data_IF_046553367376
#
_entry.id   IF_046553367376
#
_cell.length_a   1.000
_cell.length_b   1.000
_cell.length_c   1.000
_cell.angle_alpha   90.00
_cell.angle_beta   90.00
_cell.angle_gamma   90.00
#
_symmetry.space_group_name_H-M   'P 1'
#
loop_
_entity.id
_entity.type
_entity.pdbx_description
1 polymer ?
#
# COMPACT_ATOMS: atom_id res chain seq x y z
N UNK A 1 37.61 -30.94 -52.64
CA UNK A 1 37.94 -31.47 -50.88
C UNK A 1 37.24 -30.08 -50.12
N UNK A 2 36.86 -30.06 -49.54
CA UNK A 2 36.33 -28.84 -48.63
C UNK A 2 37.08 -28.78 -47.38
N UNK A 3 37.35 -27.56 -46.83
CA UNK A 3 38.24 -26.96 -45.74
C UNK A 3 36.83 -26.13 -45.69
N UNK A 4 36.03 -25.82 -44.65
CA UNK A 4 35.41 -24.93 -43.77
C UNK A 4 35.93 -23.94 -43.19
N UNK A 5 35.73 -22.63 -42.66
CA UNK A 5 36.17 -21.67 -41.76
C UNK A 5 35.30 -21.76 -40.55
N UNK A 6 35.99 -21.70 -39.61
CA UNK A 6 35.38 -21.88 -37.90
C UNK A 6 34.78 -20.57 -38.22
N UNK A 7 33.65 -19.45 -38.62
CA UNK A 7 32.94 -18.84 -37.95
C UNK A 7 32.37 -19.10 -36.86
N UNK A 8 32.48 -19.15 -35.66
CA UNK A 8 32.04 -20.03 -33.89
C UNK A 8 30.99 -18.77 -34.02
N UNK A 9 29.59 -18.76 -33.94
CA UNK A 9 28.44 -17.83 -33.26
C UNK A 9 28.99 -17.08 -32.02
N UNK A 10 28.91 -15.88 -32.18
CA UNK A 10 28.28 -14.71 -31.40
C UNK A 10 26.91 -14.67 -31.56
N UNK A 11 25.72 -15.52 -31.35
CA UNK A 11 24.48 -15.44 -31.67
C UNK A 11 23.84 -16.07 -30.59
N UNK A 12 24.07 -15.59 -29.07
CA UNK A 12 23.27 -16.19 -27.79
C UNK A 12 23.76 -15.73 -26.73
N UNK A 13 23.23 -13.91 -26.11
CA UNK A 13 23.48 -13.29 -25.34
C UNK A 13 23.09 -11.97 -25.26
N UNK A 14 21.23 -12.30 -25.94
CA UNK A 14 20.68 -11.17 -25.93
C UNK A 14 19.11 -11.09 -25.64
N UNK A 15 18.86 -12.24 -24.57
CA UNK A 15 17.79 -12.62 -24.40
C UNK A 15 17.74 -12.89 -22.31
N UNK A 16 18.10 -12.47 -22.02
CA UNK A 16 17.90 -11.91 -20.50
C UNK A 16 17.84 -11.07 -20.14
N UNK A 17 18.26 -9.72 -20.70
CA UNK A 17 17.52 -8.36 -20.28
C UNK A 17 16.05 -7.80 -20.58
N UNK A 18 15.32 -8.79 -20.93
CA UNK A 18 13.76 -8.20 -21.07
C UNK A 18 12.84 -8.73 -19.66
N UNK A 19 13.80 -9.40 -18.82
CA UNK A 19 12.82 -10.18 -17.89
C UNK A 19 12.66 -8.96 -16.44
N UNK A 20 13.58 -8.24 -16.46
CA UNK A 20 13.66 -7.19 -15.44
C UNK A 20 12.47 -6.50 -15.33
N UNK A 21 12.13 -5.63 -16.74
CA UNK A 21 11.02 -4.51 -16.75
C UNK A 21 9.46 -5.15 -16.59
N UNK A 22 9.34 -6.39 -16.34
CA UNK A 22 7.73 -7.07 -16.53
C UNK A 22 6.61 -6.49 -15.81
N UNK A 23 6.88 -6.08 -14.04
CA UNK A 23 5.80 -5.44 -13.33
C UNK A 23 5.01 -3.88 -13.88
N UNK A 24 5.88 -2.91 -14.15
CA UNK A 24 4.99 -1.92 -15.13
C UNK A 24 4.95 -2.01 -16.18
N UNK A 25 5.48 -2.76 -17.45
CA UNK A 25 4.81 -3.34 -18.74
C UNK A 25 3.90 -3.87 -18.44
N UNK A 26 3.46 -4.89 -17.38
CA UNK A 26 2.32 -5.17 -17.29
C UNK A 26 0.99 -4.31 -16.61
N UNK A 27 0.87 -3.17 -16.30
CA UNK A 27 0.20 -2.40 -16.22
C UNK A 27 0.21 -0.67 -16.79
N UNK A 28 1.37 -0.92 -17.20
CA UNK A 28 1.86 0.74 -18.53
C UNK A 28 0.39 1.10 -19.27
N UNK A 29 -0.02 0.08 -20.26
CA UNK A 29 -1.65 0.22 -20.74
C UNK A 29 -2.79 1.15 -19.84
N UNK A 30 -3.41 0.16 -19.33
CA UNK A 30 -4.03 0.36 -18.41
C UNK A 30 -3.71 1.78 -17.72
N UNK A 31 -2.61 2.33 -16.89
CA UNK A 31 -2.60 3.13 -16.31
C UNK A 31 -2.78 4.43 -16.86
N UNK A 32 -1.95 4.37 -18.09
CA UNK A 32 -2.44 5.59 -19.81
C UNK A 32 -3.32 6.26 -19.95
N UNK A 33 -4.53 4.92 -20.22
CA UNK A 33 -6.00 5.23 -20.60
C UNK A 33 -6.50 5.28 -19.61
N UNK A 34 -5.82 5.27 -18.37
CA UNK A 34 -6.98 5.31 -17.02
C UNK A 34 -6.39 7.32 -16.22
N UNK A 35 -5.23 7.39 -16.92
CA UNK A 35 -4.89 8.88 -17.01
C UNK A 35 -5.27 9.70 -17.45
N UNK A 36 -5.73 9.25 -18.68
CA UNK A 36 -6.45 10.05 -19.98
C UNK A 36 -8.02 10.11 -19.47
N UNK A 37 -8.59 9.42 -18.98
CA UNK A 37 -9.65 9.53 -18.28
C UNK A 37 -10.60 8.17 -19.24
N UNK A 38 -10.18 8.11 -20.53
CA UNK A 38 -10.78 6.56 -21.42
C UNK A 38 -10.75 5.03 -20.24
N UNK A 39 -11.72 5.32 -19.15
CA UNK A 39 -12.39 4.20 -18.60
C UNK A 39 -12.15 3.20 -18.80
N UNK A 40 -13.18 3.03 -20.92
CA UNK A 40 -13.50 2.00 -20.68
C UNK A 40 -12.56 1.28 -21.53
N UNK A 41 -11.41 2.06 -22.09
CA UNK A 41 -9.97 1.32 -22.87
C UNK A 41 -9.36 0.80 -21.38
N UNK A 42 -9.24 1.43 -20.12
CA UNK A 42 -8.65 0.75 -18.92
C UNK A 42 -9.08 -0.41 -18.79
N UNK A 43 -9.96 -0.53 -18.48
CA UNK A 43 -11.10 -1.96 -18.59
C UNK A 43 -10.59 -2.93 -19.20
N UNK A 44 -10.75 -2.30 -20.78
CA UNK A 44 -10.47 -3.22 -21.66
C UNK A 44 -8.90 -4.08 -21.88
N UNK A 45 -8.66 -2.84 -21.44
CA UNK A 45 -6.91 -3.36 -21.30
C UNK A 45 -6.40 -4.37 -19.71
N UNK A 46 -7.46 -4.14 -19.22
CA UNK A 46 -7.20 -5.27 -17.70
C UNK A 46 -7.76 -6.77 -18.14
N UNK A 47 -8.82 -6.85 -18.82
CA UNK A 47 -9.60 -7.64 -19.32
C UNK A 47 -9.27 -8.62 -20.34
N UNK A 48 -8.29 -7.86 -21.03
CA UNK A 48 -7.83 -8.64 -22.35
C UNK A 48 -6.44 -9.68 -21.81
N UNK A 49 -6.20 -9.42 -20.62
CA UNK A 49 -5.30 -9.73 -19.69
C UNK A 49 -5.65 -10.85 -18.98
N UNK A 50 -6.70 -11.61 -19.04
CA UNK A 50 -7.69 -12.75 -18.35
C UNK A 50 -6.39 -13.75 -17.88
N UNK A 51 -5.44 -13.81 -18.18
CA UNK A 51 -4.02 -14.74 -17.56
C UNK A 51 -4.27 -14.34 -16.16
N UNK A 52 -4.21 -12.99 -15.75
CA UNK A 52 -4.02 -12.42 -14.60
C UNK A 52 -4.68 -12.96 -13.36
N UNK A 53 -6.09 -13.40 -13.70
CA UNK A 53 -7.02 -14.01 -12.19
C UNK A 53 -6.44 -15.22 -11.98
N UNK A 54 -5.71 -15.63 -12.01
CA UNK A 54 -4.91 -16.95 -11.42
C UNK A 54 -3.59 -16.64 -11.44
N UNK A 55 -2.97 -15.60 -12.00
CA UNK A 55 -1.62 -14.94 -11.87
C UNK A 55 -0.56 -14.56 -10.61
N UNK A 56 0.75 -14.43 -10.88
CA UNK A 56 1.17 -13.59 -9.81
C UNK A 56 0.36 -12.03 -9.46
N UNK A 57 0.17 -11.29 -10.38
CA UNK A 57 -0.42 -10.46 -10.11
C UNK A 57 -2.01 -9.86 -10.14
N UNK A 58 -2.33 -11.41 -9.36
CA UNK A 58 -3.43 -11.64 -8.94
C UNK A 58 -4.50 -10.44 -7.97
N UNK A 59 -3.63 -9.81 -7.13
CA UNK A 59 -4.19 -8.49 -6.11
C UNK A 59 -4.47 -7.64 -7.18
N UNK A 60 -3.56 -7.02 -7.87
CA UNK A 60 -3.30 -6.16 -8.88
C UNK A 60 -4.29 -5.85 -9.29
N UNK A 61 -4.47 -7.37 -10.48
CA UNK A 61 -5.89 -6.79 -11.44
C UNK A 61 -7.04 -6.83 -10.71
N UNK A 62 -7.26 -7.35 -9.20
CA UNK A 62 -8.53 -7.44 -8.65
C UNK A 62 -9.07 -6.19 -8.47
N UNK A 63 -7.69 -5.22 -7.67
CA UNK A 63 -7.72 -4.41 -6.90
C UNK A 63 -7.92 -2.77 -8.16
N UNK A 64 -7.24 -3.39 -9.46
CA UNK A 64 -7.36 -2.18 -10.45
C UNK A 64 -9.07 -2.18 -11.33
N UNK A 65 -9.41 -3.35 -11.42
CA UNK A 65 -10.65 -3.86 -11.86
C UNK A 65 -11.68 -3.08 -10.89
N UNK A 66 -11.77 -3.19 -9.43
CA UNK A 66 -12.49 -2.27 -8.45
C UNK A 66 -12.31 -1.12 -8.66
N UNK A 67 -11.03 -0.85 -8.68
CA UNK A 67 -10.91 0.88 -8.72
C UNK A 67 -11.34 1.51 -10.18
N UNK A 68 -11.34 0.50 -11.47
CA UNK A 68 -11.90 1.51 -12.32
C UNK A 68 -13.17 1.31 -12.75
N UNK A 69 -13.59 0.54 -12.19
CA UNK A 69 -15.97 0.30 -12.00
C UNK A 69 -15.80 1.17 -11.23
N UNK A 70 -15.40 1.44 -9.99
CA UNK A 70 -15.70 2.06 -8.93
C UNK A 70 -15.87 3.77 -9.44
N UNK A 71 -14.85 3.76 -10.15
CA UNK A 71 -15.06 5.49 -10.85
C UNK A 71 -15.91 5.66 -11.89
N UNK A 72 -16.33 4.05 -12.47
CA UNK A 72 -17.16 4.19 -13.75
C UNK A 72 -18.68 4.63 -12.86
N UNK A 73 -18.70 4.30 -11.79
CA UNK A 73 -20.36 4.58 -11.00
C UNK A 73 -20.65 2.92 -11.38
N UNK A 74 -20.03 1.83 -11.73
CA UNK A 74 -20.34 0.25 -11.61
C UNK A 74 -20.36 -0.47 -9.85
N UNK A 75 -20.49 0.42 -8.62
CA UNK A 75 -20.09 0.11 -7.76
C UNK A 75 -20.76 -1.50 -7.31
N UNK A 76 -21.55 -1.73 -7.72
CA UNK A 76 -21.50 -3.31 -7.22
C UNK A 76 -20.60 -4.55 -7.57
N UNK A 77 -20.19 -4.25 -8.87
CA UNK A 77 -19.04 -5.18 -9.77
C UNK A 77 -18.18 -4.63 -9.25
N UNK A 78 -17.79 -3.35 -8.91
CA UNK A 78 -16.74 -2.58 -8.47
C UNK A 78 -16.22 -3.78 -6.87
N UNK A 79 -17.03 -3.45 -6.35
CA UNK A 79 -17.71 -4.72 -4.91
C UNK A 79 -17.16 -6.03 -4.83
N UNK A 80 -17.46 -6.84 -6.03
CA UNK A 80 -17.08 -8.06 -6.03
C UNK A 80 -15.97 -8.51 -6.44
N UNK A 81 -14.86 -7.39 -7.40
CA UNK A 81 -13.79 -7.44 -7.49
C UNK A 81 -12.84 -6.84 -6.14
N UNK A 82 -13.32 -5.83 -5.57
CA UNK A 82 -12.56 -5.85 -4.08
C UNK A 82 -12.83 -7.20 -3.39
N UNK A 83 -14.24 -7.63 -3.00
CA UNK A 83 -14.00 -8.59 -2.10
C UNK A 83 -13.59 -9.86 -2.45
N UNK A 84 -13.11 -9.94 -3.64
CA UNK A 84 -12.26 -11.16 -3.99
C UNK A 84 -11.46 -10.59 -3.48
N UNK A 85 -10.27 -9.66 -3.73
CA UNK A 85 -9.12 -8.92 -3.44
C UNK A 85 -9.06 -8.71 -2.07
N UNK A 86 -9.69 -9.07 -1.09
CA UNK A 86 -10.05 -8.77 0.05
C UNK A 86 -9.50 -9.94 0.67
N UNK A 87 -10.55 -11.28 0.36
CA UNK A 87 -10.27 -12.47 0.44
C UNK A 87 -9.24 -13.25 0.13
N UNK A 88 -8.63 -12.65 -1.18
CA UNK A 88 -7.05 -12.98 -1.37
C UNK A 88 -6.07 -12.64 -0.25
N UNK A 89 -6.06 -11.26 0.30
CA UNK A 89 -5.72 -11.08 0.90
C UNK A 89 -5.54 -11.69 2.81
N UNK A 90 -6.49 -12.04 2.54
CA UNK A 90 -6.86 -12.76 4.20
C UNK A 90 -6.72 -14.38 3.97
N UNK A 91 -6.62 -14.97 2.66
CA UNK A 91 -5.90 -16.59 2.42
C UNK A 91 -4.63 -16.23 2.90
N UNK A 92 -3.48 -15.10 2.36
CA UNK A 92 -2.13 -15.32 2.20
C UNK A 92 -2.20 -14.81 3.49
N UNK A 93 -2.31 -14.27 4.22
CA UNK A 93 -2.06 -13.66 5.45
C UNK A 93 -2.07 -15.12 6.85
N UNK A 94 -2.95 -16.03 6.67
CA UNK A 94 -2.94 -17.11 7.15
C UNK A 94 -1.72 -17.86 6.92
N UNK A 95 -1.56 -18.05 5.35
CA UNK A 95 -0.30 -18.64 5.21
C UNK A 95 1.26 -18.38 5.51
N UNK A 96 1.29 -16.85 5.20
CA UNK A 96 2.50 -16.33 5.68
C UNK A 96 2.75 -16.83 7.34
N UNK A 97 1.98 -17.36 8.31
CA UNK A 97 2.60 -17.82 9.41
C UNK A 97 2.75 -19.26 9.42
N UNK A 98 2.49 -20.32 8.11
CA UNK A 98 3.12 -21.77 7.78
C UNK A 98 4.07 -21.46 7.24
N UNK A 99 4.47 -21.01 5.84
CA UNK A 99 4.89 -20.64 4.46
C UNK A 99 6.46 -20.49 5.04
N UNK A 100 7.19 -20.95 6.08
CA UNK A 100 8.92 -20.24 6.05
C UNK A 100 9.64 -20.63 4.69
N UNK A 101 9.27 -22.31 4.58
CA UNK A 101 10.19 -22.87 3.56
C UNK A 101 10.28 -22.67 2.34
N UNK A 102 9.17 -21.76 1.65
CA UNK A 102 9.26 -21.87 -0.06
C UNK A 102 9.90 -20.89 -0.74
N UNK A 103 10.72 -19.92 0.60
CA UNK A 103 11.22 -18.79 -0.16
C UNK A 103 13.11 -19.65 -0.78
N UNK A 104 13.08 -20.71 -0.57
CA UNK A 104 14.49 -21.40 -0.63
C UNK A 104 14.21 -22.34 -1.67
N UNK A 105 13.24 -22.41 -2.82
CA UNK A 105 13.13 -23.11 -4.04
C UNK A 105 12.80 -22.62 -5.14
N UNK A 106 12.50 -21.53 -5.20
CA UNK A 106 12.32 -20.60 -6.82
C UNK A 106 12.31 -19.09 -6.31
N UNK A 107 13.48 -18.24 -6.91
CA UNK A 107 13.48 -16.95 -6.73
C UNK A 107 12.47 -16.31 -7.78
N UNK A 108 12.31 -17.13 -8.66
CA UNK A 108 11.24 -16.13 -10.00
C UNK A 108 9.97 -16.63 -9.64
N UNK A 109 9.33 -16.89 -8.85
CA UNK A 109 7.92 -16.68 -8.74
C UNK A 109 7.20 -16.18 -7.45
N UNK A 110 7.59 -15.28 -7.14
CA UNK A 110 6.88 -14.22 -5.68
C UNK A 110 5.18 -13.77 -6.49
N UNK A 111 4.01 -14.38 -5.76
CA UNK A 111 2.94 -13.83 -6.23
C UNK A 111 3.41 -12.55 -4.95
N UNK A 112 2.44 -11.11 -5.85
CA UNK A 112 2.35 -10.14 -5.63
C UNK A 112 0.58 -9.97 -4.36
N UNK A 113 1.30 -10.01 -2.96
CA UNK A 113 -0.20 -10.15 -2.21
C UNK A 113 -0.57 -8.81 -1.98
N UNK A 114 -0.50 -7.72 -2.50
CA UNK A 114 -0.66 -6.57 -1.78
C UNK A 114 0.22 -6.18 -0.78
N UNK A 115 0.01 -4.78 -0.41
CA UNK A 115 1.01 -3.87 0.56
C UNK A 115 0.01 -3.65 1.82
N UNK A 116 0.38 -3.01 3.08
CA UNK A 116 -0.62 -3.55 4.34
C UNK A 116 -1.51 -2.25 3.83
N UNK A 117 -0.98 -0.80 3.08
CA UNK A 117 -1.98 0.10 3.15
C UNK A 117 -3.07 -0.18 1.93
N UNK A 118 -2.53 -1.04 0.82
CA UNK A 118 -3.40 -1.60 -0.29
C UNK A 118 -4.50 -2.15 -0.03
N UNK A 119 -4.41 -3.41 1.22
CA UNK A 119 -5.32 -3.82 1.82
C UNK A 119 -6.48 -2.65 2.83
N UNK A 120 -6.20 -1.56 4.05
CA UNK A 120 -6.74 -0.81 3.85
C UNK A 120 -7.29 0.03 2.37
N UNK A 121 -6.69 0.46 1.71
CA UNK A 121 -7.55 1.47 0.15
C UNK A 121 -8.35 0.24 -0.26
N UNK A 122 -8.48 -1.28 -0.42
CA UNK A 122 -9.31 -1.72 -0.53
C UNK A 122 -10.67 -2.06 -0.11
N UNK A 123 -10.46 -1.74 1.11
CA UNK A 123 -11.49 -1.74 2.21
C UNK A 123 -12.26 0.03 1.99
N UNK A 124 -11.56 0.72 2.20
CA UNK A 124 -11.48 2.46 1.67
C UNK A 124 -12.89 2.47 0.54
N UNK A 125 -12.23 1.88 -0.84
CA UNK A 125 -13.36 1.98 -1.59
C UNK A 125 -14.83 1.26 -1.61
N UNK A 126 -14.49 -0.22 -0.58
CA UNK A 126 -15.78 -0.64 -0.57
C UNK A 126 -17.27 -0.16 -0.19
N UNK A 127 -15.98 0.78 1.47
CA UNK A 127 -17.14 1.68 2.07
C UNK A 127 -17.58 2.79 1.16
N UNK A 128 -16.90 3.42 0.77
CA UNK A 128 -17.47 4.45 -0.28
C UNK A 128 -18.47 4.12 -1.30
N UNK A 129 -18.28 2.95 -2.28
CA UNK A 129 -18.76 1.95 -2.88
C UNK A 129 -20.40 2.14 -2.27
N UNK A 130 -20.31 1.22 -1.16
CA UNK A 130 -21.57 1.24 -0.69
C UNK A 130 -22.36 2.60 0.15
N UNK A 131 -21.48 3.32 0.37
CA UNK A 131 -21.90 5.09 0.64
C UNK A 131 -22.83 5.43 -0.72
N UNK A 132 -21.63 5.30 -1.69
CA UNK A 132 -22.76 5.88 -3.30
C UNK A 132 -23.87 4.71 -4.05
N UNK A 133 -24.21 3.70 -3.07
CA UNK A 133 -25.30 2.91 -3.15
C UNK A 133 -26.54 3.09 -2.01
N UNK A 134 -26.22 3.92 -0.98
CA UNK A 134 -27.23 4.17 0.00
C UNK A 134 -27.34 2.85 0.92
N UNK A 135 -26.30 2.28 1.19
CA UNK A 135 -25.92 0.94 1.53
C UNK A 135 -25.14 1.40 3.16
N UNK A 136 -26.02 2.03 4.04
CA UNK A 136 -25.09 2.22 4.76
C UNK A 136 -24.20 1.42 6.34
N UNK A 137 -25.75 0.15 6.38
CA UNK A 137 -24.79 -0.86 7.00
C UNK A 137 -23.66 -1.86 6.60
N UNK A 138 -23.75 -1.84 5.31
CA UNK A 138 -22.60 -2.23 4.54
C UNK A 138 -21.29 -1.54 5.08
N UNK A 139 -21.65 -0.24 4.69
CA UNK A 139 -20.07 0.59 4.51
C UNK A 139 -19.91 0.20 6.32
N UNK A 140 -20.89 0.14 7.09
CA UNK A 140 -20.57 -0.35 8.67
C UNK A 140 -19.39 -1.14 8.82
N UNK A 141 -19.95 -2.10 7.96
CA UNK A 141 -19.12 -3.65 8.08
C UNK A 141 -17.92 -3.36 7.66
N UNK A 142 -17.77 -2.64 6.54
CA UNK A 142 -15.96 -2.47 6.21
C UNK A 142 -15.40 -0.92 7.23
N UNK A 143 -15.90 -0.41 7.41
CA UNK A 143 -15.05 0.06 8.96
C UNK A 143 -15.10 -0.52 9.66
N UNK A 144 -15.53 -1.94 10.04
CA UNK A 144 -15.55 -2.68 10.85
C UNK A 144 -14.32 -3.56 10.53
N UNK A 145 -13.91 -3.85 9.82
CA UNK A 145 -13.18 -4.50 8.70
C UNK A 145 -11.59 -3.55 8.64
N UNK A 146 -11.80 -2.15 8.24
CA UNK A 146 -10.72 -1.34 8.30
C UNK A 146 -10.36 -1.15 9.84
N UNK A 147 -11.46 -1.24 11.21
CA UNK A 147 -10.35 -1.16 12.39
C UNK A 147 -9.67 -2.79 13.02
N UNK A 148 -10.53 -3.94 11.93
CA UNK A 148 -9.22 -4.94 12.56
C UNK A 148 -7.90 -4.93 11.67
N UNK A 149 -7.65 -4.33 9.88
CA UNK A 149 -6.90 -4.41 9.71
C UNK A 149 -5.49 -3.08 10.36
N UNK A 150 -6.26 -2.22 11.13
CA UNK A 150 -5.54 -1.12 11.31
C UNK A 150 -4.84 -1.76 12.74
N UNK A 151 -5.46 -2.33 13.63
CA UNK A 151 -5.16 -3.10 15.08
C UNK A 151 -4.29 -4.24 14.12
N UNK A 152 -4.45 -4.64 13.31
CA UNK A 152 -3.14 -5.77 12.53
C UNK A 152 -2.73 -5.28 12.26
N UNK A 153 -2.20 -4.21 11.77
CA UNK A 153 -0.92 -3.57 11.15
C UNK A 153 0.00 -2.56 12.47
N UNK A 154 -0.57 -2.25 13.23
CA UNK A 154 0.12 -1.65 14.80
C UNK A 154 0.30 -3.09 15.80
N UNK A 155 -0.24 -4.13 15.14
CA UNK A 155 0.35 -5.51 15.93
C UNK A 155 1.89 -5.79 15.64
N UNK A 156 1.80 -5.45 13.86
CA UNK A 156 2.85 -5.99 13.02
C UNK A 156 3.63 -4.95 13.00
N UNK A 157 3.85 -3.85 13.49
CA UNK A 157 4.93 -2.96 13.27
C UNK A 157 5.17 -2.29 14.62
N UNK A 158 5.69 -2.59 15.38
CA UNK A 158 6.09 -2.33 16.91
C UNK A 158 7.11 -0.78 16.60
N UNK A 159 8.08 -0.48 15.97
CA UNK A 159 8.93 0.51 15.67
C UNK A 159 7.82 1.47 15.74
N UNK A 160 8.11 3.01 16.15
CA UNK A 160 7.75 4.15 15.67
C UNK A 160 8.30 4.53 14.53
N UNK A 161 9.22 4.51 13.96
CA UNK A 161 9.77 4.69 12.67
C UNK A 161 8.75 4.16 11.12
N UNK A 162 7.95 3.14 11.75
CA UNK A 162 7.33 2.10 10.65
C UNK A 162 5.68 3.03 10.29
N UNK A 163 4.97 2.20 9.26
CA UNK A 163 3.75 2.94 8.93
C UNK A 163 2.99 1.52 9.76
N UNK A 164 2.64 2.11 10.92
CA UNK A 164 2.04 1.05 11.65
C UNK A 164 -0.08 1.52 12.17
N UNK A 165 0.09 3.00 11.92
CA UNK A 165 -1.18 3.48 12.26
C UNK A 165 -1.41 4.77 10.71
N UNK A 166 -2.87 4.84 10.41
CA UNK A 166 -3.22 5.56 9.14
C UNK A 166 -4.51 6.32 9.82
N UNK A 167 -4.08 7.96 9.42
CA UNK A 167 -4.55 9.09 10.05
C UNK A 167 -5.71 9.53 9.51
N UNK A 168 -5.31 8.69 7.70
CA UNK A 168 -6.38 9.50 6.88
C UNK A 168 -7.70 8.28 7.15
N UNK A 169 -7.24 6.76 7.13
CA UNK A 169 -8.32 5.64 7.07
C UNK A 169 -9.14 6.02 8.72
N UNK A 170 -8.58 6.47 9.74
CA UNK A 170 -9.43 7.16 10.72
C UNK A 170 -10.21 8.41 10.54
N UNK A 171 -9.90 8.92 9.77
CA UNK A 171 -10.63 10.28 8.92
C UNK A 171 -11.76 9.78 8.38
N UNK A 172 -11.42 8.97 7.52
CA UNK A 172 -12.91 8.39 6.80
C UNK A 172 -13.67 7.75 7.66
N UNK A 173 -13.26 6.82 8.71
CA UNK A 173 -14.02 5.95 9.56
C UNK A 173 -14.83 7.01 10.34
N UNK A 174 -14.38 8.07 10.54
CA UNK A 174 -14.96 9.15 11.51
C UNK A 174 -16.40 9.77 10.98
N UNK A 175 -16.02 10.17 9.10
CA UNK A 175 -16.72 10.59 8.37
C UNK A 175 -17.86 10.01 8.33
N UNK A 176 -17.11 8.40 8.16
CA UNK A 176 -19.30 7.66 8.02
C UNK A 176 -19.72 7.37 8.92
N UNK A 177 -19.17 7.17 9.98
CA UNK A 177 -19.33 7.31 11.71
C UNK A 177 -20.62 8.51 11.73
N UNK A 178 -19.89 9.55 11.31
CA UNK A 178 -21.09 11.53 11.90
C UNK A 178 -22.05 10.95 10.49
N UNK A 179 -21.63 10.59 9.17
CA UNK A 179 -23.22 10.36 8.66
C UNK A 179 -23.99 9.69 8.80
N UNK A 180 -23.91 8.34 9.89
CA UNK A 180 -24.59 7.53 10.23
C UNK A 180 -25.27 7.88 11.54
N UNK A 181 -24.69 9.45 12.33
CA UNK A 181 -24.94 9.68 13.20
C UNK A 181 -24.86 9.05 14.18
N UNK A 182 -23.38 8.59 14.36
CA UNK A 182 -22.75 7.31 15.51
C UNK A 182 -21.81 8.23 15.68
N UNK A 183 -22.43 9.57 16.62
CA UNK A 183 -21.35 10.96 17.02
C UNK A 183 -20.06 10.48 18.13
N UNK A 184 -20.02 9.43 18.29
CA UNK A 184 -19.68 8.51 19.40
C UNK A 184 -18.28 8.22 18.76
N UNK A 185 -18.45 6.83 18.10
CA UNK A 185 -17.61 6.67 17.26
C UNK A 185 -16.93 7.17 16.03
N UNK A 186 -17.48 8.27 15.80
CA UNK A 186 -17.01 9.41 14.49
C UNK A 186 -15.83 9.91 16.02
N UNK A 187 -16.22 10.66 17.08
CA UNK A 187 -15.24 10.93 17.52
C UNK A 187 -14.39 10.13 18.25
N UNK A 188 -14.13 8.76 18.52
CA UNK A 188 -13.22 8.32 18.60
C UNK A 188 -12.09 8.27 17.68
N UNK A 189 -12.99 7.97 16.83
CA UNK A 189 -12.15 8.10 15.70
C UNK A 189 -11.41 9.31 14.58
N UNK A 190 -12.08 10.44 14.78
CA UNK A 190 -11.52 12.07 14.46
C UNK A 190 -10.29 12.23 14.98
N UNK A 191 -10.70 11.53 16.78
CA UNK A 191 -9.45 11.83 17.77
C UNK A 191 -8.27 11.04 17.63
N UNK A 192 -8.43 9.68 17.02
CA UNK A 192 -7.84 9.20 16.84
C UNK A 192 -6.68 9.62 15.63
N UNK A 193 -7.09 9.90 14.52
CA UNK A 193 -6.98 10.93 13.27
C UNK A 193 -5.73 11.60 13.74
N UNK A 194 -6.73 12.70 14.77
CA UNK A 194 -5.57 13.85 14.43
C UNK A 194 -4.47 13.45 15.94
N UNK A 195 -4.69 12.62 16.68
CA UNK A 195 -3.24 12.02 17.17
C UNK A 195 -2.32 11.71 16.59
N UNK A 196 -2.56 10.63 15.40
CA UNK A 196 -1.93 9.94 14.32
C UNK A 196 -0.84 11.41 13.50
N UNK A 197 -1.66 12.33 13.23
CA UNK A 197 -1.26 13.18 12.31
C UNK A 197 -0.09 13.96 13.39
N UNK A 198 -0.32 14.19 14.53
CA UNK A 198 0.68 15.16 15.10
C UNK A 198 1.79 14.01 15.93
N UNK A 199 1.44 12.86 16.06
CA UNK A 199 2.52 11.86 16.54
C UNK A 199 3.45 11.36 15.30
N UNK A 200 2.86 10.68 14.58
CA UNK A 200 3.34 9.97 13.61
C UNK A 200 3.34 10.51 12.15
N UNK A 201 2.55 11.02 11.91
CA UNK A 201 2.87 12.10 10.43
C UNK A 201 3.26 13.06 10.37
N UNK A 202 3.39 13.83 11.28
CA UNK A 202 4.40 15.13 11.46
C UNK A 202 6.10 14.95 11.48
N UNK A 203 6.27 13.88 12.18
CA UNK A 203 7.69 13.31 12.35
C UNK A 203 7.63 12.94 11.08
N UNK A 204 7.08 11.29 10.51
CA UNK A 204 7.63 10.77 9.37
C UNK A 204 7.45 11.10 7.68
N UNK A 205 5.96 12.08 8.12
CA UNK A 205 6.30 12.82 6.40
C UNK A 205 6.22 13.95 6.15
N UNK A 206 6.18 14.82 7.70
CA UNK A 206 5.94 16.56 7.74
C UNK A 206 4.24 16.73 7.58
N UNK A 207 3.32 15.83 7.88
CA UNK A 207 2.07 16.41 7.73
C UNK A 207 1.55 16.57 8.97
N UNK A 208 0.68 17.36 8.95
CA UNK A 208 -0.23 17.80 9.96
C UNK A 208 -1.93 18.00 9.44
N UNK A 209 -2.61 17.60 11.23
CA UNK A 209 -3.68 17.42 10.91
C UNK A 209 -4.41 18.00 9.90
N UNK A 210 -5.28 18.20 9.07
CA UNK A 210 -6.75 19.25 8.34
C UNK A 210 -6.97 19.83 9.26
N UNK A 211 -7.26 21.08 9.04
CA UNK A 211 -8.16 22.21 9.98
C UNK A 211 -9.64 21.25 9.77
N UNK A 212 -9.98 21.41 9.17
CA UNK A 212 -11.27 20.27 9.01
C UNK A 212 -11.71 19.21 10.40
N UNK A 213 -10.60 18.40 10.05
CA UNK A 213 -10.62 17.21 11.39
C UNK A 213 -10.84 17.98 12.60
N UNK A 214 -10.14 19.23 12.43
CA UNK A 214 -10.32 19.72 14.49
C UNK A 214 -11.80 20.44 14.27
N UNK A 215 -12.73 21.11 13.45
CA UNK A 215 -13.85 21.09 13.41
C UNK A 215 -14.78 19.60 13.68
N UNK A 216 -14.66 18.95 13.22
CA UNK A 216 -15.23 17.44 13.00
C UNK A 216 -14.86 16.96 14.20
N UNK A 217 -13.77 17.00 14.98
CA UNK A 217 -13.17 16.60 16.40
C UNK A 217 -14.39 17.44 17.54
N UNK A 218 -13.92 18.23 17.92
CA UNK A 218 -15.07 19.96 18.24
C UNK A 218 -16.84 19.23 18.01
N UNK A 219 -17.04 19.11 16.98
CA UNK A 219 -18.54 18.90 16.10
C UNK A 219 -19.14 17.71 17.16
N UNK A 220 -18.11 16.84 16.94
CA UNK A 220 -18.58 15.00 17.58
C UNK A 220 -18.50 14.99 19.01
N UNK A 221 -17.66 16.17 19.43
CA UNK A 221 -17.28 16.05 20.84
C UNK A 221 -18.37 16.40 21.59
N UNK A 222 -19.04 17.61 21.04
CA UNK A 222 -20.49 18.57 21.61
C UNK A 222 -21.44 17.49 21.34
N UNK A 223 -21.71 16.81 19.91
CA UNK A 223 -22.85 16.08 19.73
C UNK A 223 -23.17 14.87 20.71
N UNK A 224 -21.91 14.65 21.07
CA UNK A 224 -21.97 13.11 21.49
C UNK A 224 -22.56 13.97 23.67
N UNK A 225 -22.60 15.03 23.90
CA UNK A 225 -21.99 15.30 24.99
C UNK A 225 -20.96 14.79 25.63
N UNK A 226 -19.43 15.50 25.44
CA UNK A 226 -17.89 14.97 25.59
C UNK A 226 -18.01 16.28 25.95
N UNK A 227 -18.16 17.04 27.09
CA UNK A 227 -18.15 18.62 26.74
C UNK A 227 -16.82 18.64 27.51
N UNK A 228 -15.87 17.61 28.02
CA UNK A 228 -14.56 18.12 28.70
C UNK A 228 -13.64 17.99 28.02
N UNK A 229 -13.85 16.84 27.05
CA UNK A 229 -12.99 16.80 25.65
C UNK A 229 -13.25 17.94 24.30
N UNK A 230 -14.80 18.29 24.46
CA UNK A 230 -14.67 19.81 23.44
C UNK A 230 -14.19 21.22 24.48
N UNK A 231 -14.09 20.87 25.65
CA UNK A 231 -13.29 22.09 25.72
C UNK A 231 -11.83 22.20 25.76
N UNK A 232 -11.06 20.60 26.18
CA UNK A 232 -9.80 20.28 26.20
C UNK A 232 -9.28 20.74 24.59
N UNK A 233 -9.95 20.26 23.33
CA UNK A 233 -9.45 20.25 22.16
C UNK A 233 -9.94 22.09 22.10
N UNK A 234 -10.71 22.77 22.06
CA UNK A 234 -11.51 24.16 21.92
C UNK A 234 -10.36 24.94 22.28
N UNK A 235 -9.29 25.24 23.09
CA UNK A 235 -8.61 25.55 23.82
C UNK A 235 -7.01 25.19 23.21
N UNK A 236 -6.60 24.01 22.71
CA UNK A 236 -5.95 23.38 22.11
C UNK A 236 -5.62 23.69 20.71
N UNK A 237 -6.81 24.28 20.05
CA UNK A 237 -7.28 24.55 18.51
C UNK A 237 -6.98 25.88 18.69
N UNK A 238 -6.67 26.74 19.61
CA UNK A 238 -7.19 28.33 19.87
C UNK A 238 -8.82 28.43 18.92
N UNK A 239 -10.03 27.90 19.24
CA UNK A 239 -11.08 28.11 18.90
C UNK A 239 -11.87 27.91 19.98
N UNK A 240 -11.53 29.21 20.64
CA UNK A 240 -12.51 29.59 21.94
C UNK A 240 -13.68 29.75 21.93
N UNK A 241 -13.94 30.78 20.62
CA UNK A 241 -15.52 31.30 20.08
C UNK A 241 -16.13 30.51 19.18
N UNK A 242 -15.68 29.27 18.87
CA UNK A 242 -16.02 28.50 17.79
C UNK A 242 -17.58 27.69 19.20
N UNK A 243 -18.43 27.38 18.15
CA UNK A 243 -19.76 26.76 19.02
C UNK A 243 -20.17 26.26 17.76
N UNK A 244 -19.97 24.51 18.24
CA UNK A 244 -20.82 23.18 17.24
C UNK A 244 -22.08 24.06 16.96
N UNK A 245 -22.95 23.89 15.35
CA UNK A 245 -24.15 23.73 14.73
C UNK A 245 -24.00 22.45 14.41
N UNK A 246 -25.61 21.99 14.46
CA UNK A 246 -25.71 20.89 13.56
C UNK A 246 -26.18 21.18 12.32
N UNK A 247 -25.65 20.82 11.06
CA UNK A 247 -26.03 21.31 9.88
C UNK A 247 -27.30 20.36 9.53
N UNK A 248 -27.53 21.21 9.01
CA UNK A 248 -29.14 20.33 8.19
C UNK A 248 -28.65 19.67 6.73
N UNK A 249 -27.55 19.81 6.35
CA UNK A 249 -26.90 18.95 5.35
C UNK A 249 -25.57 19.41 5.09
N UNK A 250 -25.00 18.35 4.91
CA UNK A 250 -23.20 18.75 5.04
C UNK A 250 -22.54 17.54 3.56
N UNK A 251 -21.95 18.00 2.42
CA UNK A 251 -21.57 17.77 1.83
C UNK A 251 -19.15 17.48 2.11
N UNK A 252 -19.76 16.03 2.08
CA UNK A 252 -18.29 15.34 1.61
C UNK A 252 -18.29 14.82 0.22
N UNK A 253 -16.50 15.92 -0.16
CA UNK A 253 -16.31 15.58 -1.16
C UNK A 253 -14.87 14.82 -1.29
N UNK A 254 -14.65 13.84 -1.63
CA UNK A 254 -13.32 13.10 -1.93
C UNK A 254 -12.61 13.17 -3.25
N UNK A 255 -11.62 14.08 -3.45
CA UNK A 255 -10.51 14.15 -4.41
C UNK A 255 -9.94 12.99 -4.73
N UNK A 256 -9.98 11.83 -5.56
CA UNK A 256 -8.47 10.96 -6.18
C UNK A 256 -8.09 11.53 -6.80
N UNK A 257 -6.53 11.61 -6.99
CA UNK A 257 -5.26 12.19 -7.93
C UNK A 257 -4.21 11.31 -7.89
N UNK A 258 -4.03 11.63 -8.91
CA UNK A 258 -2.49 10.65 -9.55
C UNK A 258 -2.72 8.86 -9.83
N UNK A 259 -1.99 8.42 -9.92
CA UNK A 259 -1.84 6.96 -9.78
C UNK A 259 -0.86 6.62 -8.45
N UNK A 260 -1.47 5.24 -7.85
CA UNK A 260 -0.22 4.61 -6.87
C UNK A 260 1.22 4.99 -7.21
N UNK A 261 2.06 5.41 -6.38
CA UNK A 261 3.87 5.01 -6.35
C UNK A 261 3.76 3.91 -6.93
N UNK A 262 4.49 3.38 -7.94
CA UNK A 262 5.54 2.33 -8.66
C UNK A 262 6.88 1.82 -8.07
N UNK A 263 6.92 0.38 -7.22
CA UNK A 263 8.13 0.68 -6.58
C UNK A 263 9.33 0.33 -7.68
N UNK A 264 10.26 1.23 -8.00
CA UNK A 264 11.90 0.82 -8.91
C UNK A 264 12.23 -0.48 -7.96
N UNK A 265 13.12 -1.11 -8.70
CA UNK A 265 13.94 -1.70 -8.05
C UNK A 265 15.64 -1.23 -8.44
N UNK A 266 16.09 -0.72 -7.29
CA UNK A 266 17.54 -0.26 -7.51
C UNK A 266 18.22 -1.13 -6.85
N UNK A 267 19.27 -1.86 -7.60
CA UNK A 267 20.82 -3.16 -6.89
C UNK A 267 22.03 -2.04 -7.21
N UNK A 268 22.97 -2.71 -5.62
CA UNK A 268 24.18 -2.37 -5.56
C UNK A 268 24.89 -3.40 -5.63
N UNK A 269 25.74 -3.45 -6.80
CA UNK A 269 26.29 -4.72 -7.30
C UNK A 269 27.73 -4.34 -6.76
N UNK A 270 28.13 -5.22 -5.84
CA UNK A 270 29.20 -5.62 -4.54
C UNK A 270 30.65 -6.41 -5.97
N UNK A 271 32.10 -6.02 -6.28
CA UNK A 271 33.08 -6.72 -6.52
C UNK A 271 33.41 -7.25 -5.39
N UNK A 272 33.62 -8.66 -5.16
CA UNK A 272 34.49 -9.21 -4.14
C UNK A 272 36.14 -9.61 -4.55
N UNK A 273 36.78 -9.12 -3.92
CA UNK A 273 38.42 -9.12 -3.89
C UNK A 273 38.81 -9.90 -2.74
N UNK A 274 39.35 -10.73 -3.19
CA UNK A 274 40.09 -11.37 -1.58
C UNK A 274 41.64 -11.06 -2.33
N UNK A 275 42.09 -10.18 -1.04
CA UNK A 275 43.26 -9.89 -0.89
C UNK A 275 44.16 -10.98 0.09
N UNK A 276 45.44 -11.53 -0.40
CA UNK A 276 45.65 -12.32 0.26
C UNK A 276 45.76 -12.45 1.60
N UNK A 277 45.67 -13.67 2.06
CA UNK A 277 45.18 -14.38 3.53
C UNK A 277 43.79 -14.37 3.80
N UNK A 278 43.51 -13.62 5.20
CA UNK A 278 41.73 -14.02 5.22
C UNK A 278 41.11 -12.70 4.71
N UNK A 279 41.60 -11.87 4.42
CA UNK A 279 40.58 -10.47 3.81
C UNK A 279 40.28 -10.64 2.75
N UNK A 280 38.86 -9.81 2.67
CA UNK A 280 38.25 -9.70 1.01
C UNK A 280 37.62 -8.40 1.29
N UNK A 281 38.15 -7.56 -0.06
CA UNK A 281 37.07 -6.29 0.33
C UNK A 281 36.55 -6.42 -0.93
N UNK A 282 34.71 -6.01 -0.52
CA UNK A 282 33.53 -5.56 -0.89
C UNK A 282 33.98 -3.99 -1.71
N UNK A 283 33.62 -3.92 -2.90
CA UNK A 283 34.11 -3.00 -3.83
C UNK A 283 33.16 -2.16 -4.63
N UNK A 284 32.43 -1.16 -4.88
CA UNK A 284 31.70 -0.57 -5.29
C UNK A 284 31.69 0.24 -6.23
N UNK A 285 32.67 0.37 -7.34
CA UNK A 285 33.15 1.51 -7.99
C UNK A 285 32.44 2.52 -8.41
N UNK A 286 31.71 2.30 -8.95
CA UNK A 286 30.52 3.59 -9.16
C UNK A 286 29.84 4.04 -7.68
N UNK A 287 30.28 3.76 -6.70
CA UNK A 287 29.29 4.42 -5.96
C UNK A 287 30.36 4.93 -4.74
N UNK A 288 31.81 4.52 -5.16
CA UNK A 288 33.03 4.70 -4.45
C UNK A 288 33.25 3.91 -2.98
N UNK A 289 32.39 2.97 -2.77
CA UNK A 289 32.09 2.47 -1.25
C UNK A 289 32.98 1.32 -1.42
N UNK A 290 33.84 1.06 -0.12
CA UNK A 290 34.90 0.21 0.02
C UNK A 290 34.48 -0.74 1.03
N UNK A 291 34.28 -1.86 1.80
CA UNK A 291 34.26 -2.75 3.02
C UNK A 291 35.27 -3.77 2.86
N UNK A 292 36.31 -3.84 4.04
CA UNK A 292 37.01 -4.60 4.06
C UNK A 292 36.29 -5.56 5.15
N UNK A 293 36.47 -6.74 5.11
CA UNK A 293 35.74 -7.69 6.28
C UNK A 293 37.57 -8.90 6.14
N UNK A 294 37.46 -9.24 7.45
CA UNK A 294 38.69 -10.66 7.65
C UNK A 294 37.82 -11.40 8.08
N UNK A 295 37.68 -12.54 7.52
CA UNK A 295 36.86 -14.07 7.61
C UNK A 295 37.46 -14.44 8.76
N UNK A 296 36.68 -14.87 9.55
CA UNK A 296 37.10 -16.01 10.85
C UNK A 296 37.82 -17.13 10.88
N UNK A 297 37.02 -18.03 10.18
CA UNK A 297 36.90 -19.59 9.74
C UNK A 297 37.29 -20.10 7.85
N UNK A 298 37.75 -21.00 7.88
CA UNK A 298 38.04 -21.63 6.65
C UNK A 298 36.21 -21.66 5.80
N UNK A 299 35.50 -22.08 6.62
CA UNK A 299 34.01 -22.43 6.12
C UNK A 299 33.82 -21.08 5.50
N UNK A 300 34.03 -19.81 5.63
CA UNK A 300 33.20 -18.75 5.60
C UNK A 300 33.85 -18.29 3.61
N UNK A 301 35.10 -19.05 3.68
CA UNK A 301 35.44 -18.58 2.28
C UNK A 301 34.71 -19.73 1.41
N UNK A 302 34.47 -20.90 1.81
CA UNK A 302 33.74 -21.49 0.61
C UNK A 302 32.63 -21.07 0.63
N UNK A 303 31.59 -20.65 1.50
CA UNK A 303 30.58 -19.81 1.34
C UNK A 303 30.13 -18.55 0.33
N UNK A 304 31.79 -17.75 0.61
CA UNK A 304 31.81 -16.51 -0.60
C UNK A 304 31.81 -16.98 -1.87
N UNK A 305 32.71 -18.11 -2.16
CA UNK A 305 33.00 -18.55 -3.54
C UNK A 305 31.57 -19.16 -4.37
N UNK A 306 30.48 -19.36 -3.60
CA UNK A 306 29.54 -19.57 -3.93
C UNK A 306 28.28 -18.25 -4.69
N UNK A 307 28.66 -17.18 -4.03
CA UNK A 307 28.26 -15.65 -3.89
C UNK A 307 28.63 -15.28 -5.50
N UNK A 308 29.81 -16.01 -6.12
CA UNK A 308 30.53 -15.43 -7.54
C UNK A 308 29.93 -16.08 -9.14
#
# INVERSE_FOLDING_TARGET
>A
MARIAPTLLMAGSLTLASACATYYHTQADFNREFERGDLNRALEALQRRDQHEHGRNKFLYLVNNGLVLSVMGKYRESNEYFEKAYLFGEDYHKDYINEVASYWTNPMVTVYRGEDHEHLMVLYYKALNFLKMEKYEQALVECRRLNIRLQELSDKYKSPEKYRRDAFIHTLMGIIYQAMQDYNNAFIAYRNAFEIYEDDYARLFSLRAPEQLQYDLLNTAWWTGLHQEYEYYKERFGLEEYTPKRPEAELVFFWHNGLSPVKEEWSIDFAIHTRQGKDVLFVNEAMGLNFAFTLDDDDDRSRLSGLR
#
